data_IF_030415411982
#
_entry.id   IF_030415411982
#
_cell.length_a   1.000
_cell.length_b   1.000
_cell.length_c   1.000
_cell.angle_alpha   90.00
_cell.angle_beta   90.00
_cell.angle_gamma   90.00
#
_symmetry.space_group_name_H-M   'P 1'
#
loop_
_entity.id
_entity.type
_entity.pdbx_description
1 polymer ?
#
# COMPACT_ATOMS: atom_id res chain seq x y z
N UNK A 1 63.68 14.22 -40.89
CA UNK A 1 63.43 14.14 -39.37
C UNK A 1 61.68 15.08 -39.20
N UNK A 2 60.73 14.09 -39.67
CA UNK A 2 59.07 14.43 -38.95
C UNK A 2 58.57 14.67 -37.83
N UNK A 3 58.23 15.18 -37.09
CA UNK A 3 57.94 14.78 -35.97
C UNK A 3 56.38 14.72 -36.46
N UNK A 4 55.67 14.19 -35.91
CA UNK A 4 54.12 13.61 -35.92
C UNK A 4 53.85 14.24 -34.89
N UNK A 5 52.76 14.99 -34.73
CA UNK A 5 51.80 15.61 -34.01
C UNK A 5 50.25 14.82 -33.52
N UNK A 6 50.80 13.88 -32.44
CA UNK A 6 49.09 13.11 -32.00
C UNK A 6 48.54 14.18 -32.14
N UNK A 7 47.21 14.14 -32.51
CA UNK A 7 45.60 15.21 -32.09
C UNK A 7 45.39 14.25 -30.94
N UNK A 8 45.17 14.12 -29.76
CA UNK A 8 44.01 14.09 -28.72
C UNK A 8 42.83 14.38 -28.95
N UNK A 9 42.41 13.95 -29.03
CA UNK A 9 40.60 13.93 -28.88
C UNK A 9 40.35 13.60 -28.09
N UNK A 10 39.79 14.61 -27.35
CA UNK A 10 39.17 14.44 -25.84
C UNK A 10 37.46 14.51 -25.95
N UNK A 11 36.97 13.24 -26.40
CA UNK A 11 35.57 13.06 -26.42
C UNK A 11 35.14 13.66 -24.98
N UNK A 12 34.30 13.79 -24.62
CA UNK A 12 33.66 14.90 -23.90
C UNK A 12 32.23 13.52 -23.86
N UNK A 13 32.73 12.25 -23.25
CA UNK A 13 31.71 11.53 -22.98
C UNK A 13 30.17 12.25 -21.97
N UNK A 14 29.27 13.09 -22.71
CA UNK A 14 28.08 13.54 -21.96
C UNK A 14 27.81 12.24 -21.23
N UNK A 15 27.63 12.52 -20.13
CA UNK A 15 26.89 11.72 -18.78
C UNK A 15 25.38 11.43 -19.18
N UNK A 16 24.98 10.44 -19.22
CA UNK A 16 23.29 10.67 -19.79
C UNK A 16 22.90 10.71 -18.37
N UNK A 17 21.69 11.45 -18.54
CA UNK A 17 21.12 11.27 -17.06
C UNK A 17 20.50 10.51 -16.25
N UNK A 18 20.90 10.58 -14.71
CA UNK A 18 20.64 9.26 -13.56
C UNK A 18 19.10 9.77 -13.99
N UNK A 19 18.51 8.40 -14.72
CA UNK A 19 17.30 7.96 -14.44
C UNK A 19 17.33 7.49 -12.80
N UNK A 20 16.72 8.56 -11.80
CA UNK A 20 16.19 8.16 -10.39
C UNK A 20 14.93 7.60 -11.00
N UNK A 21 15.56 6.30 -10.47
CA UNK A 21 14.30 5.22 -10.59
C UNK A 21 13.82 5.49 -9.41
N UNK A 22 12.45 5.95 -9.33
CA UNK A 22 11.35 6.22 -8.33
C UNK A 22 11.47 4.53 -7.87
N UNK A 23 12.19 4.47 -6.40
CA UNK A 23 12.37 3.36 -5.84
C UNK A 23 10.78 3.35 -4.98
N UNK A 24 10.16 2.25 -5.16
CA UNK A 24 8.48 1.58 -4.97
C UNK A 24 9.38 0.99 -3.63
N UNK A 25 8.83 0.58 -2.69
CA UNK A 25 9.18 -0.02 -1.82
C UNK A 25 8.06 -0.32 -0.56
N UNK A 26 8.06 -1.48 -0.25
CA UNK A 26 6.70 -2.58 0.54
C UNK A 26 7.23 -2.91 1.97
N UNK A 27 6.56 -2.38 2.60
CA UNK A 27 7.29 -2.66 3.84
C UNK A 27 5.75 -2.65 5.33
N UNK A 28 6.03 -3.33 5.82
CA UNK A 28 5.20 -2.91 7.63
C UNK A 28 5.71 -1.39 7.87
N UNK A 29 4.28 -1.38 9.01
CA UNK A 29 4.92 0.20 9.11
C UNK A 29 5.73 0.05 10.54
N UNK A 30 6.15 1.30 10.98
CA UNK A 30 6.73 1.67 11.58
C UNK A 30 6.19 2.99 12.78
N UNK A 31 6.07 3.53 14.17
CA UNK A 31 5.70 3.98 14.59
C UNK A 31 5.93 5.63 14.02
N UNK A 32 6.77 5.54 13.55
CA UNK A 32 7.04 7.21 12.20
C UNK A 32 6.42 7.16 11.13
N UNK A 33 6.21 6.05 10.52
CA UNK A 33 4.99 6.09 9.88
C UNK A 33 3.16 6.25 10.06
N UNK A 34 3.10 6.57 11.57
CA UNK A 34 1.65 6.33 11.54
C UNK A 34 1.02 7.77 11.30
N UNK A 35 1.37 9.05 11.23
CA UNK A 35 1.43 10.40 11.15
C UNK A 35 1.01 10.60 9.68
N UNK A 36 2.39 10.43 8.78
CA UNK A 36 2.18 9.93 7.38
C UNK A 36 1.21 9.05 6.74
N UNK A 37 0.71 8.07 7.48
CA UNK A 37 -0.38 7.08 6.65
C UNK A 37 -1.75 8.21 6.95
N UNK A 38 -1.98 8.41 8.09
CA UNK A 38 -2.86 8.94 8.59
C UNK A 38 -3.49 10.14 7.49
N UNK A 39 -2.43 10.75 7.29
CA UNK A 39 -2.60 11.91 6.36
C UNK A 39 -2.58 11.26 4.97
N UNK A 40 -2.27 10.42 4.64
CA UNK A 40 -2.80 10.11 3.40
C UNK A 40 -3.93 8.77 3.39
N UNK A 41 -4.56 8.61 4.20
CA UNK A 41 -5.65 8.23 4.25
C UNK A 41 -6.90 9.01 4.41
N UNK A 42 -6.40 10.00 4.99
CA UNK A 42 -7.24 11.20 5.31
C UNK A 42 -7.47 11.55 3.39
N UNK A 43 -7.09 12.10 3.19
CA UNK A 43 -6.47 12.29 1.56
C UNK A 43 -7.32 11.81 0.50
N UNK A 44 -7.35 10.13 0.86
CA UNK A 44 -7.82 9.36 -0.11
C UNK A 44 -9.29 8.84 0.35
N UNK A 45 -9.68 9.31 0.99
CA UNK A 45 -11.52 9.24 1.70
C UNK A 45 -11.74 8.55 2.75
N UNK A 46 -11.02 8.23 3.67
CA UNK A 46 -10.93 7.96 4.72
C UNK A 46 -10.61 8.51 5.68
N UNK A 47 -11.37 9.59 5.71
CA UNK A 47 -10.92 10.97 6.74
C UNK A 47 -12.11 10.74 7.97
N UNK A 48 -12.96 10.28 8.02
CA UNK A 48 -13.40 9.73 9.06
C UNK A 48 -13.78 9.04 9.99
N UNK A 49 -12.77 8.26 9.40
CA UNK A 49 -11.83 6.90 10.12
C UNK A 49 -10.44 6.95 10.82
N UNK A 50 -10.21 8.21 10.44
CA UNK A 50 -8.59 8.72 11.24
C UNK A 50 -8.76 9.76 11.16
N UNK A 51 -9.36 10.69 11.41
CA UNK A 51 -10.22 11.67 11.87
C UNK A 51 -9.10 12.34 13.31
N UNK A 52 -9.22 11.06 14.25
CA UNK A 52 -8.39 11.02 15.75
C UNK A 52 -7.28 10.59 15.78
N UNK A 53 -5.89 11.38 15.92
CA UNK A 53 -4.68 10.98 16.02
C UNK A 53 -4.77 9.58 17.03
N UNK A 54 -4.90 10.02 17.74
CA UNK A 54 -4.76 8.74 19.15
C UNK A 54 -5.25 7.47 18.89
N UNK A 55 -7.01 7.51 18.60
CA UNK A 55 -7.23 6.75 18.05
C UNK A 55 -6.83 5.47 16.92
N UNK A 56 -5.97 6.42 15.91
CA UNK A 56 -5.85 6.23 14.97
C UNK A 56 -4.05 4.97 15.10
N UNK A 57 -3.69 5.97 16.44
CA UNK A 57 -2.51 5.26 16.45
C UNK A 57 -2.43 3.91 17.34
N UNK A 58 -3.46 4.19 18.51
CA UNK A 58 -4.31 2.49 18.89
C UNK A 58 -3.97 1.59 18.11
N UNK A 59 -5.06 1.85 17.19
CA UNK A 59 -5.78 1.19 16.12
C UNK A 59 -4.22 0.31 15.60
N UNK A 60 -3.22 1.28 15.04
CA UNK A 60 -2.16 0.27 14.46
C UNK A 60 -1.49 -0.02 14.91
N UNK A 61 -1.23 -0.10 16.26
CA UNK A 61 -0.82 -0.83 17.60
C UNK A 61 -1.19 -2.39 17.99
N UNK A 62 -2.59 -2.04 17.58
CA UNK A 62 -3.07 -3.67 17.87
C UNK A 62 -3.35 -3.99 16.39
N UNK A 63 -2.49 -3.86 15.34
CA UNK A 63 -2.85 -4.57 13.95
C UNK A 63 -2.01 -5.63 13.81
N UNK A 64 -2.19 -6.27 13.42
CA UNK A 64 -1.56 -7.65 13.28
C UNK A 64 -0.62 -7.64 12.10
N UNK A 65 -0.83 -7.25 10.75
CA UNK A 65 -0.39 -6.91 9.64
C UNK A 65 -0.54 -5.84 9.14
N UNK A 66 0.39 -4.74 8.28
CA UNK A 66 0.34 -3.21 7.68
C UNK A 66 1.11 -3.70 6.87
N UNK A 67 0.89 -2.82 5.29
CA UNK A 67 1.99 -2.91 4.25
C UNK A 67 1.78 -1.20 4.28
N UNK A 68 2.54 -0.17 3.61
CA UNK A 68 2.79 0.91 3.54
C UNK A 68 3.82 0.69 1.71
N UNK A 69 2.77 1.30 0.58
CA UNK A 69 4.12 1.42 -0.23
C UNK A 69 4.54 3.03 -0.22
N UNK A 70 5.90 2.80 -0.26
CA UNK A 70 6.83 4.30 -0.22
C UNK A 70 7.09 4.95 -1.53
N UNK A 71 7.02 5.57 -2.03
CA UNK A 71 7.80 6.09 -3.66
C UNK A 71 8.72 7.70 -2.68
N UNK A 72 9.73 7.17 -2.40
CA UNK A 72 10.97 8.17 -2.26
C UNK A 72 10.55 9.03 -1.30
N UNK A 73 9.76 9.64 -1.79
CA UNK A 73 8.80 10.88 -1.02
C UNK A 73 8.18 11.41 -0.39
N UNK A 74 6.81 9.64 -0.64
CA UNK A 74 5.37 9.87 -0.06
C UNK A 74 5.15 8.84 0.21
N UNK A 75 4.19 8.25 0.98
CA UNK A 75 3.03 7.64 1.07
C UNK A 75 2.28 7.57 -0.32
N UNK A 76 2.32 6.10 -0.98
CA UNK A 76 1.81 6.03 -1.98
C UNK A 76 0.34 4.77 -2.13
N UNK A 77 0.18 3.93 -1.06
CA UNK A 77 -0.26 2.68 -0.56
C UNK A 77 -0.10 2.81 0.69
N UNK A 78 -1.43 2.14 1.38
CA UNK A 78 -1.33 1.42 2.76
C UNK A 78 -2.12 -0.08 2.65
N UNK A 79 -2.32 -0.68 3.01
CA UNK A 79 -2.70 -1.81 3.46
C UNK A 79 -3.19 -2.47 4.99
N UNK A 80 -4.26 -2.83 5.56
CA UNK A 80 -3.91 -3.37 7.00
C UNK A 80 -5.17 -4.48 7.09
N UNK A 81 -4.76 -5.54 8.17
CA UNK A 81 -5.64 -6.85 8.22
C UNK A 81 -5.47 -7.00 9.48
N UNK A 82 -6.37 -7.54 10.11
CA UNK A 82 -6.24 -8.33 11.57
C UNK A 82 -6.09 -9.82 11.00
N UNK A 83 -5.57 -10.56 11.93
CA UNK A 83 -5.10 -12.01 11.62
C UNK A 83 -4.30 -12.64 12.47
N UNK A 84 -5.08 -14.24 13.24
CA UNK A 84 -4.17 -14.88 14.10
C UNK A 84 -2.85 -15.68 13.54
N UNK A 85 -2.70 -15.41 12.43
CA UNK A 85 -1.59 -16.03 11.94
C UNK A 85 -1.68 -17.60 11.50
N UNK A 86 -2.96 -18.15 11.61
CA UNK A 86 -3.16 -19.39 11.72
C UNK A 86 -4.66 -20.01 11.14
N UNK A 87 -5.12 -19.35 10.78
CA UNK A 87 -6.54 -19.54 10.13
C UNK A 87 -7.36 -18.58 9.80
N UNK A 88 -7.40 -17.51 10.66
CA UNK A 88 -8.35 -16.46 10.24
C UNK A 88 -8.11 -14.81 9.77
N UNK A 89 -8.06 -14.37 8.83
CA UNK A 89 -7.96 -12.70 8.27
C UNK A 89 -9.03 -12.14 8.09
N UNK A 90 -8.83 -11.01 8.41
CA UNK A 90 -9.70 -10.09 8.11
C UNK A 90 -9.00 -8.66 7.21
N UNK A 91 -9.25 -8.31 6.26
CA UNK A 91 -8.25 -7.13 5.54
C UNK A 91 -9.78 -5.95 5.62
N UNK A 92 -9.04 -5.21 6.21
CA UNK A 92 -9.71 -3.91 7.13
C UNK A 92 -9.80 -2.40 6.30
N UNK A 93 -8.72 -2.03 5.51
CA UNK A 93 -8.39 -1.13 4.85
C UNK A 93 -7.20 -1.76 3.84
N UNK A 94 -7.98 -1.35 2.38
CA UNK A 94 -6.66 -1.24 1.50
C UNK A 94 -6.58 0.59 0.49
N UNK A 95 -5.54 1.00 0.58
CA UNK A 95 -6.23 1.92 -0.10
C UNK A 95 -4.32 2.53 -1.10
N UNK A 96 -5.17 3.04 -2.37
CA UNK A 96 -4.15 3.39 -3.53
C UNK A 96 -3.59 5.17 -3.66
N UNK A 97 -2.86 5.83 -3.71
CA UNK A 97 -3.04 7.13 -4.08
C UNK A 97 -3.81 7.43 -5.28
N UNK A 98 -4.55 8.24 -5.87
CA UNK A 98 -5.59 8.19 -7.30
C UNK A 98 -4.78 8.07 -8.55
N UNK A 99 -3.40 9.12 -8.17
CA UNK A 99 -2.31 9.10 -9.39
C UNK A 99 -1.49 7.92 -9.83
N UNK A 100 -1.42 6.97 -9.28
CA UNK A 100 -0.42 5.93 -8.87
C UNK A 100 -1.56 4.18 -8.76
N UNK A 101 -3.13 4.50 -9.26
CA UNK A 101 -4.12 3.34 -9.42
C UNK A 101 -3.10 3.11 -10.81
N UNK A 102 -3.48 1.91 -11.10
CA UNK A 102 -3.39 1.20 -12.56
C UNK A 102 -2.57 0.86 -12.64
N UNK A 103 -1.46 1.28 -11.69
CA UNK A 103 0.22 -0.10 -11.29
C UNK A 103 0.48 -0.65 -10.69
N UNK A 104 -0.62 -1.53 -10.42
CA UNK A 104 -0.24 -3.17 -9.82
C UNK A 104 0.10 -2.58 -8.15
N UNK A 105 -0.01 -1.43 -7.75
CA UNK A 105 0.05 -1.06 -6.35
C UNK A 105 -0.60 -1.76 -5.31
N UNK A 106 -1.61 -1.38 -5.39
CA UNK A 106 -2.65 -2.19 -4.66
C UNK A 106 -2.66 -3.78 -5.18
N UNK A 107 -2.41 -4.53 -5.98
CA UNK A 107 -1.99 -6.11 -5.80
C UNK A 107 -1.17 -6.06 -5.05
N UNK A 108 -0.15 -5.61 -5.35
CA UNK A 108 1.56 -5.62 -4.74
C UNK A 108 1.27 -5.73 -2.98
N UNK A 109 0.36 -4.69 -2.45
CA UNK A 109 -0.41 -4.35 -1.18
C UNK A 109 -0.84 -5.23 -0.65
N UNK A 110 -1.57 -6.28 -1.09
CA UNK A 110 -2.18 -7.59 -1.48
C UNK A 110 -1.87 -8.62 -0.39
N UNK A 111 -0.91 -8.83 -1.79
CA UNK A 111 0.19 -9.74 -2.03
C UNK A 111 0.64 -10.04 -0.42
N UNK A 112 1.70 -9.01 -0.11
CA UNK A 112 2.17 -8.93 0.81
C UNK A 112 1.63 -9.24 2.16
N UNK A 113 0.64 -8.45 2.23
CA UNK A 113 -0.30 -8.95 3.63
C UNK A 113 -0.78 -9.57 3.94
N UNK A 114 -1.21 -10.85 2.94
CA UNK A 114 -1.68 -11.78 2.95
C UNK A 114 -0.75 -13.34 2.72
N UNK A 115 0.53 -12.94 2.63
CA UNK A 115 1.34 -13.63 2.09
C UNK A 115 1.33 -15.10 1.33
N UNK A 116 0.19 -15.07 0.85
CA UNK A 116 0.24 -16.51 0.03
C UNK A 116 -0.36 -17.71 0.93
N UNK A 117 -0.59 -17.44 2.41
CA UNK A 117 -0.69 -19.06 2.97
C UNK A 117 -1.90 -19.60 2.90
N UNK A 118 -1.93 -20.54 2.40
CA UNK A 118 -3.47 -21.26 1.81
C UNK A 118 -4.11 -21.79 3.53
N UNK A 119 -3.80 -21.83 4.42
CA UNK A 119 -4.38 -22.29 5.41
C UNK A 119 -5.17 -20.91 6.30
N UNK A 120 -5.01 -19.69 6.03
CA UNK A 120 -5.71 -18.93 6.02
C UNK A 120 -6.74 -18.14 5.27
N UNK A 121 -7.98 -18.30 6.15
CA UNK A 121 -9.53 -17.37 5.42
C UNK A 121 -9.47 -16.49 5.14
N UNK A 122 -9.19 -15.58 4.35
CA UNK A 122 -9.30 -14.08 4.41
C UNK A 122 -10.49 -13.73 3.74
N UNK A 123 -11.23 -12.87 4.97
CA UNK A 123 -12.52 -12.23 4.79
C UNK A 123 -12.43 -10.66 4.91
N UNK A 124 -13.10 -10.37 3.98
CA UNK A 124 -13.03 -8.32 3.35
C UNK A 124 -14.53 -7.46 3.49
N UNK A 125 -14.82 -6.39 3.55
CA UNK A 125 -15.58 -5.66 2.83
C UNK A 125 -15.61 -4.88 1.76
N UNK A 126 -16.13 -5.56 0.55
CA UNK A 126 -15.54 -4.68 -0.59
C UNK A 126 -16.33 -3.17 -0.96
N UNK A 127 -15.08 -2.10 -0.93
CA UNK A 127 -15.78 -0.49 -0.96
C UNK A 127 -16.84 -0.49 -1.92
N UNK A 128 -17.22 0.11 -2.61
CA UNK A 128 -17.88 0.79 -3.50
C UNK A 128 -17.07 0.43 -4.94
N UNK A 129 -17.62 -0.38 -5.96
CA UNK A 129 -16.61 -0.35 -7.45
C UNK A 129 -15.69 -1.18 -7.30
N UNK A 130 -15.16 -1.91 -6.19
CA UNK A 130 -13.70 -2.30 -5.47
C UNK A 130 -13.99 -4.04 -6.44
N UNK A 131 -15.57 -4.75 -6.72
CA UNK A 131 -15.67 -5.65 -6.74
C UNK A 131 -14.69 -6.52 -7.66
N UNK A 132 -14.33 -6.30 -9.23
CA UNK A 132 -13.41 -6.58 -9.88
C UNK A 132 -11.76 -6.70 -9.27
N UNK A 133 -11.48 -5.83 -8.61
CA UNK A 133 -10.33 -5.62 -8.38
C UNK A 133 -10.04 -7.11 -7.41
N UNK A 134 -11.02 -7.43 -6.37
CA UNK A 134 -10.91 -7.82 -5.37
C UNK A 134 -11.26 -9.45 -6.32
N UNK A 135 -12.01 -10.01 -7.19
CA UNK A 135 -12.09 -10.98 -8.18
C UNK A 135 -11.07 -11.24 -8.32
N UNK A 136 -9.84 -9.97 -9.09
CA UNK A 136 -8.75 -10.70 -9.53
C UNK A 136 -8.07 -11.18 -9.35
N UNK A 137 -8.28 -10.60 -7.66
CA UNK A 137 -7.13 -11.15 -6.41
C UNK A 137 -7.61 -12.68 -6.00
N UNK A 138 -8.42 -13.13 -6.62
CA UNK A 138 -9.23 -14.57 -6.35
C UNK A 138 -10.10 -14.61 -5.13
N UNK A 139 -10.39 -13.15 -4.50
CA UNK A 139 -11.87 -13.34 -3.96
C UNK A 139 -13.30 -13.61 -4.29
N UNK A 140 -13.90 -14.11 -3.93
CA UNK A 140 -15.21 -14.61 -4.23
C UNK A 140 -16.19 -13.74 -3.28
N UNK A 141 -17.29 -13.14 -3.53
CA UNK A 141 -18.57 -13.08 -2.59
C UNK A 141 -19.53 -14.05 -1.70
N UNK A 142 -18.98 -13.75 -0.39
CA UNK A 142 -19.71 -14.36 -0.06
C UNK A 142 -20.83 -14.67 0.87
N UNK A 143 -21.81 -15.72 0.35
CA UNK A 143 -23.00 -15.34 0.99
C UNK A 143 -23.46 -15.89 2.40
N UNK A 144 -22.62 -16.50 2.94
CA UNK A 144 -22.95 -16.44 4.16
C UNK A 144 -21.67 -15.88 5.29
N UNK A 145 -21.30 -14.29 4.67
CA UNK A 145 -20.81 -13.94 5.75
C UNK A 145 -21.93 -12.62 6.55
N UNK A 146 -22.06 -12.31 7.68
CA UNK A 146 -23.15 -11.82 8.17
C UNK A 146 -21.96 -10.68 9.13
N UNK A 147 -22.14 -9.66 9.44
CA UNK A 147 -21.92 -8.34 10.20
C UNK A 147 -22.81 -7.77 11.10
N UNK A 148 -22.35 -7.57 12.40
CA UNK A 148 -22.99 -6.53 13.05
C UNK A 148 -21.84 -5.22 13.21
N UNK A 149 -22.57 -4.13 12.81
CA UNK A 149 -21.50 -3.02 12.66
C UNK A 149 -21.96 -2.20 14.04
N UNK A 150 -20.96 -1.25 14.55
CA UNK A 150 -20.71 -0.69 15.42
C UNK A 150 -21.81 0.26 15.09
N UNK A 151 -22.17 0.61 16.28
CA UNK A 151 -23.35 2.29 16.20
C UNK A 151 -22.93 3.18 15.40
N UNK A 152 -21.55 3.78 15.64
CA UNK A 152 -21.10 4.94 14.77
C UNK A 152 -21.04 4.80 13.28
N UNK A 153 -21.01 3.83 12.79
CA UNK A 153 -21.01 3.28 11.34
C UNK A 153 -22.42 3.13 10.91
N UNK A 154 -23.65 3.14 11.41
CA UNK A 154 -25.01 3.16 10.71
C UNK A 154 -25.71 4.42 10.22
N UNK A 155 -24.43 5.57 10.42
CA UNK A 155 -25.14 6.67 9.67
C UNK A 155 -24.25 7.23 8.78
N UNK A 156 -23.17 6.74 7.92
CA UNK A 156 -22.93 6.26 6.85
C UNK A 156 -23.56 5.57 5.50
#
# INVERSE_FOLDING_TARGET
MATRIEHINSGVTMAEPLKIRCRMEFRSITPEDYEPVRQFLAEVGWQDRVRDPEQFRRMMEKTDRTVIAWDDSRVVGFARALCDGVSNGYISMVAVAPDRRGQGIGRALVECLIEDDPNITWVLRGGRGSGGFWKKMGFKASELAMERVRASAQEE
#
